data_IF_038754189827
#
_entry.id   IF_038754189827
#
_cell.length_a   1.000
_cell.length_b   1.000
_cell.length_c   1.000
_cell.angle_alpha   90.00
_cell.angle_beta   90.00
_cell.angle_gamma   90.00
#
_symmetry.space_group_name_H-M   'P 1'
#
loop_
_entity.id
_entity.type
_entity.pdbx_description
1 polymer ?
#
# COMPACT_ATOMS: atom_id res chain seq x y z
N UNK A 1 5.79 -27.52 -5.79
CA UNK A 1 4.43 -26.62 -5.45
C UNK A 1 4.85 -25.26 -5.87
N UNK A 2 4.57 -25.18 -7.84
CA UNK A 2 4.99 -23.80 -8.08
C UNK A 2 4.21 -22.77 -7.26
N UNK A 3 4.77 -22.22 -6.32
CA UNK A 3 4.07 -21.19 -4.93
C UNK A 3 4.03 -20.09 -5.68
N UNK A 4 2.79 -19.08 -5.66
CA UNK A 4 2.32 -17.94 -6.67
C UNK A 4 2.81 -17.30 -5.80
N UNK A 5 4.04 -16.17 -6.40
CA UNK A 5 4.85 -15.13 -6.33
C UNK A 5 4.01 -14.31 -5.22
N UNK A 6 4.87 -14.66 -3.69
CA UNK A 6 3.92 -13.87 -2.57
C UNK A 6 3.83 -12.06 -2.36
N UNK A 7 4.86 -11.32 -3.32
CA UNK A 7 4.62 -10.12 -3.37
C UNK A 7 3.25 -9.81 -4.78
N UNK A 8 3.27 -10.88 -5.26
CA UNK A 8 2.03 -11.25 -6.19
C UNK A 8 0.48 -11.08 -5.71
N UNK A 9 1.00 -11.89 -4.17
CA UNK A 9 -0.46 -12.60 -3.80
C UNK A 9 -0.56 -11.03 -2.74
N UNK A 10 0.49 -10.35 -2.20
CA UNK A 10 0.09 -9.29 -1.41
C UNK A 10 -0.28 -7.67 -2.30
N UNK A 11 0.01 -7.98 -3.58
CA UNK A 11 -0.16 -6.82 -4.09
C UNK A 11 -1.95 -6.73 -4.98
N UNK A 12 -2.20 -8.39 -4.78
CA UNK A 12 -3.41 -8.11 -5.58
C UNK A 12 -4.51 -8.14 -4.34
N UNK A 13 -3.86 -8.52 -3.16
CA UNK A 13 -4.88 -8.36 -1.81
C UNK A 13 -5.25 -7.16 -1.03
N UNK A 14 -4.49 -6.80 -1.31
CA UNK A 14 -4.34 -4.91 -1.12
C UNK A 14 -4.91 -4.61 -2.14
N UNK A 15 -4.62 -4.59 -3.51
CA UNK A 15 -6.19 -3.91 -4.62
C UNK A 15 -7.38 -4.05 -4.00
N UNK A 16 -7.76 -5.39 -3.71
CA UNK A 16 -9.39 -5.98 -3.18
C UNK A 16 -9.52 -5.11 -2.07
N UNK A 17 -8.65 -5.05 -1.45
CA UNK A 17 -8.44 -4.05 0.84
C UNK A 17 -8.76 -2.59 -0.26
N UNK A 18 -8.39 -1.83 -0.83
CA UNK A 18 -8.42 -0.87 -1.11
C UNK A 18 -9.79 -0.20 -1.75
N UNK A 19 -10.67 -0.83 -2.05
CA UNK A 19 -12.09 -0.85 -2.15
C UNK A 19 -12.68 -0.79 -0.92
N UNK A 20 -12.42 -1.28 -0.15
CA UNK A 20 -13.38 -0.92 0.92
C UNK A 20 -12.55 0.32 2.03
N UNK A 21 -11.35 0.35 1.93
CA UNK A 21 -10.28 1.23 2.39
C UNK A 21 -9.77 2.10 1.47
N UNK A 22 -11.09 3.07 0.61
CA UNK A 22 -10.73 4.25 -0.42
C UNK A 22 -9.10 5.19 0.34
N UNK A 23 -9.95 5.33 1.85
CA UNK A 23 -9.46 6.89 2.31
C UNK A 23 -7.62 6.29 2.16
N UNK A 24 -7.15 5.37 2.41
CA UNK A 24 -6.13 4.67 2.16
C UNK A 24 -5.18 5.07 0.81
N UNK A 25 -5.93 4.80 -0.08
CA UNK A 25 -5.90 5.10 -1.66
C UNK A 25 -5.91 6.76 -1.96
N UNK A 26 -5.87 7.51 -1.12
CA UNK A 26 -6.25 9.16 -1.42
C UNK A 26 -4.53 10.08 -0.86
N UNK A 27 -5.02 11.21 -0.90
CA UNK A 27 -3.86 12.46 -0.40
C UNK A 27 -4.03 13.07 0.50
N UNK A 28 -3.34 13.57 1.37
CA UNK A 28 -3.75 14.25 2.57
C UNK A 28 -4.25 16.13 1.91
N UNK A 29 -5.07 16.91 2.00
CA UNK A 29 -5.63 17.81 1.43
C UNK A 29 -5.66 18.78 2.70
N UNK A 30 -4.97 20.28 2.56
CA UNK A 30 -5.05 21.02 3.89
C UNK A 30 -7.06 21.69 2.96
N UNK A 31 -7.66 22.12 4.17
CA UNK A 31 -8.72 22.74 4.00
C UNK A 31 -8.47 23.58 4.89
N UNK A 32 -9.91 24.59 4.91
CA UNK A 32 -10.04 25.80 5.92
C UNK A 32 -9.36 25.46 7.86
N UNK A 33 -8.80 26.74 8.07
CA UNK A 33 -8.50 26.65 9.46
C UNK A 33 -7.14 25.65 9.56
N UNK A 34 -6.47 25.00 7.95
CA UNK A 34 -5.48 24.18 8.11
C UNK A 34 -5.72 23.04 8.87
N UNK A 35 -7.20 22.61 7.92
CA UNK A 35 -7.98 21.27 8.81
C UNK A 35 -7.19 20.17 7.93
N UNK A 36 -6.29 19.34 8.45
CA UNK A 36 -6.34 18.17 7.11
C UNK A 36 -7.58 17.31 6.78
N UNK A 37 -7.75 17.19 5.61
CA UNK A 37 -8.61 15.94 5.10
C UNK A 37 -8.15 15.27 4.40
N UNK A 38 -8.47 13.90 3.54
CA UNK A 38 -8.42 12.72 3.33
C UNK A 38 -8.81 13.68 1.74
N UNK A 39 -8.06 13.35 1.14
CA UNK A 39 -9.39 13.50 -0.60
C UNK A 39 -9.05 12.23 -1.25
N UNK A 40 -10.09 11.51 -1.23
CA UNK A 40 -10.45 10.08 -1.47
C UNK A 40 -10.04 10.33 -3.22
N UNK A 41 -9.07 10.67 -3.61
CA UNK A 41 -9.05 10.10 -5.32
C UNK A 41 -8.63 9.11 -5.48
N UNK A 42 -8.75 7.86 -5.26
CA UNK A 42 -7.91 6.75 -5.73
C UNK A 42 -6.48 6.69 -5.93
N UNK A 43 -6.00 7.52 -6.11
CA UNK A 43 -4.33 7.27 -6.64
C UNK A 43 -3.71 6.09 -6.10
N UNK A 44 -4.19 5.23 -5.17
CA UNK A 44 -3.22 4.30 -4.91
C UNK A 44 -2.49 4.59 -3.83
N UNK A 45 -1.89 3.35 -3.20
CA UNK A 45 -0.67 3.15 -2.54
C UNK A 45 0.90 3.11 -3.17
N UNK A 46 1.73 3.07 -2.69
CA UNK A 46 3.45 2.71 -2.60
C UNK A 46 2.80 1.01 -2.46
N UNK A 47 3.47 0.68 -2.79
CA UNK A 47 4.24 -1.56 -2.62
C UNK A 47 5.34 -1.14 -3.46
N UNK A 48 6.24 -1.68 -2.28
CA UNK A 48 8.14 -1.80 -2.45
C UNK A 48 7.73 -3.43 -1.91
N UNK A 49 8.90 -4.20 -2.80
CA UNK A 49 9.14 -5.63 -2.30
C UNK A 49 10.63 -5.71 -2.12
N UNK A 50 10.94 -6.31 -1.18
CA UNK A 50 12.66 -6.31 -0.49
C UNK A 50 13.02 -8.04 -0.42
N UNK A 51 14.04 -7.99 -1.07
CA UNK A 51 14.75 -9.03 -0.65
C UNK A 51 15.46 -8.56 0.25
N UNK A 52 16.08 -9.76 1.32
CA UNK A 52 16.81 -9.56 2.65
C UNK A 52 17.93 -10.76 2.18
N UNK A 53 19.28 -10.78 2.29
CA UNK A 53 20.40 -11.64 2.37
C UNK A 53 20.20 -11.74 3.10
N UNK A 54 20.33 -13.34 4.18
CA UNK A 54 20.76 -13.84 5.18
C UNK A 54 21.95 -13.43 5.27
N UNK A 55 22.55 -12.32 6.37
CA UNK A 55 23.90 -12.55 6.22
C UNK A 55 24.12 -13.53 7.49
N UNK A 56 24.14 -14.63 7.44
CA UNK A 56 24.70 -15.40 8.57
C UNK A 56 25.79 -14.92 9.50
N UNK A 57 25.25 -14.46 10.40
CA UNK A 57 26.65 -13.93 11.34
C UNK A 57 27.60 -15.03 11.57
N UNK A 58 28.71 -15.02 10.88
CA UNK A 58 29.89 -16.00 11.19
C UNK A 58 30.68 -15.30 12.10
#
# INVERSE_FOLDING_TARGET
MDGRDPAKVVRDALSEALVYYCPLAGRLREGEKRKLSVECSGEGVLFVEGDAEDAHCS
#
